data_IF_028375614161
#
_entry.id   IF_028375614161
#
_cell.length_a   1.000
_cell.length_b   1.000
_cell.length_c   1.000
_cell.angle_alpha   90.00
_cell.angle_beta   90.00
_cell.angle_gamma   90.00
#
_symmetry.space_group_name_H-M   'P 1'
#
loop_
_entity.id
_entity.type
_entity.pdbx_description
1 polymer ?
#
# COMPACT_ATOMS: atom_id res chain seq x y z
N UNK A 1 -8.29 -31.67 18.19
CA UNK A 1 -9.31 -31.13 17.84
C UNK A 1 -9.63 -29.92 18.86
N UNK A 2 -9.46 -28.58 18.36
CA UNK A 2 -9.88 -27.84 18.84
C UNK A 2 -11.20 -27.39 20.06
N UNK A 3 -11.13 -27.40 21.24
CA UNK A 3 -11.82 -27.40 22.32
C UNK A 3 -12.44 -25.90 21.78
N UNK A 4 -13.87 -26.04 22.03
CA UNK A 4 -15.24 -24.53 22.30
C UNK A 4 -14.37 -23.60 23.25
N UNK A 5 -14.22 -22.58 22.94
CA UNK A 5 -13.69 -21.38 23.41
C UNK A 5 -14.75 -20.87 25.31
N UNK A 6 -13.96 -21.45 26.11
CA UNK A 6 -15.25 -20.79 27.30
C UNK A 6 -15.12 -19.15 27.46
N UNK A 7 -16.42 -18.50 27.42
CA UNK A 7 -16.47 -17.15 28.00
C UNK A 7 -16.43 -17.21 28.94
N UNK A 8 -16.16 -16.01 29.58
CA UNK A 8 -16.44 -15.36 31.49
C UNK A 8 -17.90 -14.73 31.26
N UNK A 9 -18.29 -14.99 32.59
CA UNK A 9 -19.11 -15.10 33.57
C UNK A 9 -19.84 -13.62 33.10
N UNK A 10 -18.95 -12.79 33.27
CA UNK A 10 -19.26 -11.50 33.07
C UNK A 10 -19.74 -10.73 31.34
N UNK A 11 -18.76 -11.54 30.26
CA UNK A 11 -19.42 -11.42 29.04
C UNK A 11 -21.22 -12.44 28.96
N UNK A 12 -20.83 -13.31 29.52
CA UNK A 12 -22.32 -14.03 29.19
C UNK A 12 -23.80 -13.15 29.94
N UNK A 13 -23.31 -12.55 30.74
CA UNK A 13 -24.20 -11.02 31.74
C UNK A 13 -24.45 -10.44 30.72
N UNK A 14 -23.81 -10.41 29.62
CA UNK A 14 -24.04 -9.15 28.65
C UNK A 14 -25.20 -9.26 27.17
N UNK A 15 -25.03 -10.86 27.13
CA UNK A 15 -25.95 -11.58 26.06
C UNK A 15 -27.25 -11.48 26.81
N UNK A 16 -27.94 -11.56 27.87
CA UNK A 16 -28.98 -11.43 28.76
C UNK A 16 -29.47 -10.01 28.65
N UNK A 17 -28.80 -9.16 28.57
CA UNK A 17 -29.11 -7.32 28.48
C UNK A 17 -29.28 -7.17 26.86
N UNK A 18 -29.85 -6.45 26.63
CA UNK A 18 -30.46 -5.33 25.80
C UNK A 18 -29.68 -4.33 25.90
N UNK A 19 -28.96 -3.87 24.68
CA UNK A 19 -27.60 -2.45 25.10
C UNK A 19 -28.03 -1.47 23.64
N UNK A 20 -28.25 -0.09 23.85
CA UNK A 20 -28.37 0.35 23.14
C UNK A 20 -27.71 0.78 22.15
N UNK A 21 -28.06 1.30 21.15
CA UNK A 21 -26.92 0.75 19.51
C UNK A 21 -25.89 2.03 20.16
N UNK A 22 -25.95 3.29 20.53
CA UNK A 22 -24.81 4.10 20.77
C UNK A 22 -23.74 3.37 21.98
N UNK A 23 -23.80 2.62 22.92
CA UNK A 23 -22.67 1.70 23.19
C UNK A 23 -21.93 0.82 22.07
N UNK A 24 -22.35 0.83 21.17
CA UNK A 24 -21.12 0.32 20.18
C UNK A 24 -20.62 1.15 19.36
N UNK A 25 -21.34 2.27 19.05
CA UNK A 25 -20.58 3.01 17.87
C UNK A 25 -19.94 4.36 18.74
N UNK A 26 -19.39 5.37 18.36
CA UNK A 26 -18.28 6.39 19.38
C UNK A 26 -19.68 7.37 19.07
N UNK A 27 -19.63 8.26 20.45
CA UNK A 27 -20.83 9.26 19.86
C UNK A 27 -19.87 10.76 20.25
N UNK A 28 -20.09 11.96 19.58
CA UNK A 28 -19.87 12.85 18.93
C UNK A 28 -20.46 13.80 20.28
N UNK A 29 -19.92 14.31 21.16
CA UNK A 29 -20.30 15.35 22.71
C UNK A 29 -19.21 15.89 22.76
N UNK A 30 -19.93 17.16 23.31
CA UNK A 30 -18.77 18.82 23.56
C UNK A 30 -17.67 19.00 22.86
N UNK A 31 -17.97 18.66 21.37
CA UNK A 31 -17.34 18.71 20.50
C UNK A 31 -15.85 17.61 20.09
N UNK A 32 -16.06 17.03 20.78
CA UNK A 32 -15.19 14.93 21.08
C UNK A 32 -15.83 14.15 20.74
N UNK A 33 -15.03 13.53 19.83
CA UNK A 33 -15.42 12.33 20.13
C UNK A 33 -15.10 11.14 21.00
N UNK A 34 -16.26 10.69 21.93
CA UNK A 34 -16.07 10.07 22.76
C UNK A 34 -15.71 8.45 22.37
N UNK A 35 -15.36 7.20 22.77
CA UNK A 35 -15.25 5.98 22.74
C UNK A 35 -16.35 5.52 23.04
N UNK A 36 -16.60 4.34 22.32
CA UNK A 36 -17.86 3.50 22.88
C UNK A 36 -17.45 2.80 24.03
N UNK A 37 -18.58 2.20 24.64
CA UNK A 37 -18.71 1.80 25.75
C UNK A 37 -18.40 0.48 25.60
N UNK A 38 -18.36 -0.19 24.82
CA UNK A 38 -17.34 -1.73 24.32
C UNK A 38 -16.44 -1.57 23.37
N UNK A 39 -15.24 -1.45 23.79
CA UNK A 39 -14.41 -1.49 22.87
C UNK A 39 -14.40 -2.38 21.45
N UNK A 40 -13.53 -2.64 20.67
CA UNK A 40 -14.18 -3.03 19.43
C UNK A 40 -13.51 -4.53 19.75
N UNK A 41 -12.42 -4.59 20.80
CA UNK A 41 -12.14 -6.33 21.03
C UNK A 41 -13.00 -6.67 21.39
N UNK A 42 -13.60 -6.36 23.02
CA UNK A 42 -14.99 -6.97 23.81
C UNK A 42 -16.29 -7.07 22.82
N UNK A 43 -16.95 -5.83 21.55
CA UNK A 43 -17.36 -6.75 20.72
C UNK A 43 -17.39 -7.50 19.45
N UNK A 44 -15.70 -7.68 19.40
CA UNK A 44 -15.66 -9.14 18.71
C UNK A 44 -15.95 -10.42 19.71
N UNK A 45 -15.57 -10.07 21.23
CA UNK A 45 -16.22 -11.20 21.79
C UNK A 45 -17.01 -11.56 22.38
N UNK A 46 -18.08 -10.55 22.48
CA UNK A 46 -19.84 -10.50 23.03
C UNK A 46 -19.98 -11.11 21.44
N UNK A 47 -19.90 -10.77 20.33
CA UNK A 47 -20.10 -11.68 19.06
C UNK A 47 -19.82 -12.84 18.81
N UNK A 48 -18.64 -13.43 19.11
CA UNK A 48 -18.00 -14.83 19.07
C UNK A 48 -18.94 -15.80 20.59
N UNK A 49 -19.37 -15.03 21.40
CA UNK A 49 -20.02 -15.27 22.45
C UNK A 49 -21.78 -15.21 22.21
N UNK A 50 -21.93 -14.68 21.26
CA UNK A 50 -23.48 -14.60 20.83
C UNK A 50 -23.65 -15.98 19.71
N UNK A 51 -22.74 -15.98 18.35
CA UNK A 51 -22.68 -17.29 17.91
C UNK A 51 -22.43 -18.59 18.47
N UNK A 52 -21.45 -18.52 19.16
CA UNK A 52 -21.90 -19.93 20.16
C UNK A 52 -22.74 -20.32 20.91
N UNK A 53 -23.33 -19.40 21.58
CA UNK A 53 -24.79 -19.75 22.22
C UNK A 53 -26.31 -19.71 21.36
N UNK A 54 -26.03 -19.83 19.91
CA UNK A 54 -26.93 -19.56 19.38
C UNK A 54 -28.09 -18.47 19.07
N UNK A 55 -27.21 -17.30 19.69
CA UNK A 55 -28.33 -15.85 20.16
C UNK A 55 -27.67 -14.83 19.20
N UNK A 56 -28.23 -14.58 18.40
CA UNK A 56 -28.78 -13.41 17.07
C UNK A 56 -27.91 -11.87 17.90
N UNK A 57 -26.39 -12.18 17.18
CA UNK A 57 -25.97 -10.62 17.33
C UNK A 57 -27.00 -9.11 17.77
N UNK A 58 -27.73 -9.10 16.66
CA UNK A 58 -28.71 -7.85 16.48
C UNK A 58 -29.72 -7.93 17.89
N UNK A 59 -30.32 -8.99 18.27
CA UNK A 59 -30.97 -8.94 19.30
C UNK A 59 -30.48 -8.25 20.77
N UNK A 60 -29.22 -8.47 20.98
CA UNK A 60 -28.58 -7.44 21.75
C UNK A 60 -28.46 -5.82 21.98
N UNK A 61 -28.00 -5.56 20.14
CA UNK A 61 -28.27 -4.21 19.86
C UNK A 61 -26.89 -3.95 19.41
N UNK A 62 -26.22 -4.99 18.36
CA UNK A 62 -24.98 -4.98 18.10
C UNK A 62 -25.53 -4.90 16.52
N UNK A 63 -24.65 -3.93 15.96
CA UNK A 63 -24.55 -3.64 14.07
C UNK A 63 -24.38 -4.82 13.77
N UNK A 64 -25.18 -5.13 12.55
CA UNK A 64 -24.45 -6.06 11.63
C UNK A 64 -23.20 -5.77 11.34
N UNK A 65 -22.10 -6.69 10.86
CA UNK A 65 -20.88 -6.74 10.93
C UNK A 65 -21.03 -6.34 9.13
N UNK A 66 -19.74 -5.26 8.86
CA UNK A 66 -19.54 -5.14 7.45
C UNK A 66 -19.44 -5.89 6.47
N UNK A 67 -20.06 -5.95 5.09
CA UNK A 67 -20.01 -7.01 4.30
C UNK A 67 -18.27 -6.72 4.08
N UNK A 68 -17.80 -7.70 3.49
CA UNK A 68 -16.34 -7.89 3.18
C UNK A 68 -15.99 -7.53 1.76
N UNK A 69 -14.92 -6.24 1.90
CA UNK A 69 -14.58 -5.94 0.48
C UNK A 69 -14.04 -6.81 -0.06
N UNK A 70 -14.06 -7.13 -1.28
CA UNK A 70 -13.10 -7.43 -2.12
C UNK A 70 -12.60 -7.09 -2.62
N UNK A 71 -10.64 -7.52 -1.87
CA UNK A 71 -9.60 -6.66 -2.29
C UNK A 71 -9.38 -6.47 -3.15
N UNK A 72 -9.59 -5.89 -4.55
CA UNK A 72 -8.85 -5.72 -5.93
C UNK A 72 -7.26 -5.56 -5.73
N UNK A 73 -6.70 -6.38 -6.64
CA UNK A 73 -5.17 -6.14 -5.94
C UNK A 73 -4.78 -5.35 -7.55
N UNK A 74 -4.07 -4.38 -6.80
CA UNK A 74 -3.99 -2.93 -7.79
C UNK A 74 -2.63 -3.35 -8.85
N UNK A 75 -2.37 -3.01 -9.66
CA UNK A 75 -1.26 -3.69 -10.70
C UNK A 75 0.02 -2.87 -10.10
N UNK A 76 1.11 -3.83 -9.87
CA UNK A 76 1.86 -3.73 -9.70
C UNK A 76 2.98 -2.46 -10.25
N UNK A 77 3.69 -1.57 -9.70
CA UNK A 77 4.39 -0.76 -9.77
C UNK A 77 5.52 -0.60 -11.05
N UNK A 78 5.69 -1.82 -10.81
CA UNK A 78 7.05 -2.52 -11.88
C UNK A 78 8.55 -1.92 -11.00
N UNK A 79 9.55 -3.01 -11.48
CA UNK A 79 10.84 -2.23 -11.09
C UNK A 79 11.24 -0.78 -11.86
N UNK A 80 11.79 -0.03 -11.03
CA UNK A 80 12.58 0.70 -11.99
C UNK A 80 13.23 0.87 -12.80
N UNK A 81 13.78 -0.15 -13.29
CA UNK A 81 14.53 -0.83 -14.53
C UNK A 81 12.87 -0.58 -16.16
N UNK A 82 12.37 -1.44 -15.40
CA UNK A 82 11.31 -2.01 -15.96
C UNK A 82 10.59 -0.76 -16.88
N UNK A 83 10.38 0.66 -15.58
CA UNK A 83 10.26 1.88 -15.84
C UNK A 83 10.66 2.70 -16.92
N UNK A 84 11.88 2.66 -16.79
CA UNK A 84 13.11 3.52 -17.30
C UNK A 84 13.28 3.01 -18.78
N UNK A 85 13.19 1.33 -18.85
CA UNK A 85 14.09 0.98 -19.95
C UNK A 85 13.36 1.49 -21.58
N UNK A 86 12.26 2.01 -21.63
CA UNK A 86 12.26 2.42 -22.94
C UNK A 86 12.73 4.33 -23.10
N UNK A 87 13.11 5.00 -22.00
CA UNK A 87 13.74 6.25 -21.46
C UNK A 87 15.00 5.06 -22.12
N UNK A 88 15.68 4.72 -21.64
CA UNK A 88 17.03 3.86 -21.93
C UNK A 88 16.92 3.80 -23.52
N UNK A 89 16.17 3.23 -24.01
CA UNK A 89 16.44 2.41 -25.42
C UNK A 89 16.47 3.62 -26.04
N UNK A 90 15.53 5.13 -25.90
CA UNK A 90 16.12 6.10 -26.80
C UNK A 90 16.80 6.78 -26.66
N UNK A 91 17.47 6.71 -25.46
CA UNK A 91 18.68 7.31 -25.61
C UNK A 91 20.14 6.15 -26.23
N UNK A 92 19.75 5.24 -26.38
CA UNK A 92 20.84 4.33 -27.29
C UNK A 92 20.62 4.58 -28.84
N UNK A 93 19.65 4.49 -28.90
CA UNK A 93 19.14 5.12 -30.51
C UNK A 93 19.64 6.33 -30.84
N UNK A 94 19.75 7.15 -29.48
CA UNK A 94 19.87 8.62 -30.29
C UNK A 94 21.40 8.48 -30.22
N UNK A 95 22.24 7.52 -29.20
CA UNK A 95 23.81 7.46 -29.63
C UNK A 95 24.21 6.92 -30.80
N UNK A 96 23.36 6.17 -31.21
CA UNK A 96 23.69 5.26 -32.54
C UNK A 96 23.87 6.11 -33.63
N UNK A 97 22.89 7.27 -33.95
CA UNK A 97 22.11 7.92 -35.05
C UNK A 97 23.41 9.12 -34.83
N UNK A 98 23.93 9.51 -34.00
CA UNK A 98 25.01 10.73 -33.30
C UNK A 98 26.68 9.91 -33.93
N UNK A 99 26.37 8.52 -33.93
CA UNK A 99 27.96 8.03 -33.91
C UNK A 99 28.66 8.78 -34.96
N UNK A 100 28.24 8.50 -36.54
CA UNK A 100 28.94 8.80 -37.76
C UNK A 100 29.84 10.64 -37.20
N UNK A 101 28.90 11.59 -36.58
CA UNK A 101 29.14 12.78 -36.34
C UNK A 101 30.49 12.89 -35.51
N UNK A 102 30.58 12.56 -34.13
CA UNK A 102 31.49 12.22 -32.93
C UNK A 102 32.46 11.29 -34.05
N UNK A 103 32.32 10.01 -34.38
CA UNK A 103 33.43 9.84 -35.48
C UNK A 103 34.20 10.66 -36.53
N UNK A 104 33.56 11.33 -37.41
CA UNK A 104 34.15 12.46 -37.94
C UNK A 104 34.88 13.81 -37.00
N UNK A 105 34.15 14.02 -36.01
CA UNK A 105 34.45 15.15 -34.98
C UNK A 105 35.82 14.70 -34.64
N UNK A 106 36.02 13.88 -34.10
CA UNK A 106 37.34 12.84 -33.65
C UNK A 106 38.52 12.44 -34.62
N UNK A 107 38.07 11.93 -35.81
CA UNK A 107 39.15 12.55 -36.79
C UNK A 107 39.56 13.34 -37.04
N UNK A 108 38.67 14.42 -37.41
CA UNK A 108 39.67 15.98 -37.59
C UNK A 108 40.15 16.55 -36.39
N UNK A 109 39.76 16.25 -34.77
CA UNK A 109 40.32 16.40 -34.15
C UNK A 109 41.80 16.06 -34.10
N UNK A 110 42.34 14.67 -34.47
CA UNK A 110 43.67 13.88 -34.29
C UNK A 110 44.40 14.57 -35.62
N UNK A 111 43.70 14.66 -37.03
CA UNK A 111 44.09 15.83 -37.90
C UNK A 111 44.70 16.85 -37.60
N UNK A 112 44.05 17.61 -36.75
CA UNK A 112 44.73 19.13 -36.16
C UNK A 112 45.44 18.95 -35.30
N UNK A 113 45.79 18.30 -34.28
CA UNK A 113 46.79 17.74 -33.64
C UNK A 113 47.99 17.41 -34.21
N UNK A 114 47.89 16.22 -34.94
CA UNK A 114 49.14 15.66 -35.91
C UNK A 114 49.53 17.31 -36.78
N UNK A 115 49.05 18.17 -37.14
CA UNK A 115 49.27 19.31 -37.70
C UNK A 115 50.16 20.59 -37.05
N UNK A 116 49.24 20.51 -35.54
CA UNK A 116 50.28 21.29 -34.66
C UNK A 116 51.27 20.55 -34.72
N UNK A 117 51.90 19.54 -34.54
CA UNK A 117 53.00 18.63 -34.28
C UNK A 117 53.81 18.65 -35.28
N UNK A 118 53.63 19.35 -36.20
CA UNK A 118 54.27 19.23 -37.49
C UNK A 118 55.44 20.71 -37.31
N UNK A 119 56.96 20.36 -37.06
CA UNK A 119 57.82 21.83 -37.28
C UNK A 119 57.59 22.75 -37.93
N UNK A 120 57.37 23.81 -38.24
CA UNK A 120 57.40 24.66 -38.77
C UNK A 120 58.18 26.04 -39.77
N UNK A 121 59.77 25.16 -39.47
CA UNK A 121 60.94 25.60 -40.00
C UNK A 121 61.25 25.43 -41.24
N UNK A 122 61.86 25.70 -42.21
CA UNK A 122 62.12 25.08 -43.85
C UNK A 122 63.61 24.78 -43.66
N UNK A 123 63.88 23.64 -42.86
CA UNK A 123 65.15 22.87 -43.23
C UNK A 123 65.49 21.49 -43.15
#
# INVERSE_FOLDING_TARGET
>A
MATARKFSDAVLKHLKTKHPENAFSPTFVNNHWRSPKFSLRRQAELRKACLLNNIDPASIGMPEPKPQKIMQKKPPKGHKQQREYAAKQEKIQKNLDDMPQKIQKWKMDLAKEKEKLKPSLPF
#
